data_IF_620619646110
#
_entry.id   IF_620619646110
#
_cell.length_a   1.000
_cell.length_b   1.000
_cell.length_c   1.000
_cell.angle_alpha   90.00
_cell.angle_beta   90.00
_cell.angle_gamma   90.00
#
_symmetry.space_group_name_H-M   'P 1'
#
loop_
_entity.id
_entity.type
_entity.pdbx_description
1 polymer ?
#
# COMPACT_ATOMS: atom_id res chain seq x y z
N UNK A 1 -9.95 4.03 23.49
CA UNK A 1 -10.68 3.70 21.85
C UNK A 1 -9.75 4.14 20.65
N UNK A 2 -9.56 3.40 19.88
CA UNK A 2 -8.67 3.74 18.55
C UNK A 2 -9.58 4.39 18.02
N UNK A 3 -9.61 5.30 17.92
CA UNK A 3 -10.52 5.89 16.48
C UNK A 3 -10.19 4.97 15.24
N UNK A 4 -10.67 4.31 14.52
CA UNK A 4 -10.22 3.63 13.01
C UNK A 4 -10.26 5.21 12.39
N UNK A 5 -9.20 5.52 12.14
CA UNK A 5 -9.15 6.34 11.09
C UNK A 5 -9.22 6.14 9.85
N UNK A 6 -11.14 7.23 9.48
CA UNK A 6 -11.13 6.73 7.79
C UNK A 6 -10.14 7.21 6.98
N UNK A 7 -9.80 6.47 6.16
CA UNK A 7 -8.75 7.61 5.30
C UNK A 7 -9.45 8.04 3.88
N UNK A 8 -8.79 9.29 3.60
CA UNK A 8 -8.89 9.73 2.40
C UNK A 8 -9.24 8.39 0.95
N UNK A 9 -9.90 9.01 0.06
CA UNK A 9 -9.74 7.98 -0.88
C UNK A 9 -8.23 8.24 -1.80
N UNK A 10 -7.88 9.03 -1.80
CA UNK A 10 -6.05 9.11 -2.47
C UNK A 10 -5.06 8.12 -1.35
N UNK A 11 -5.55 8.38 -0.24
CA UNK A 11 -4.50 7.28 0.91
C UNK A 11 -5.17 5.92 1.03
N UNK A 12 -6.16 5.67 0.28
CA UNK A 12 -6.35 4.16 0.35
C UNK A 12 -6.37 4.05 -1.10
N UNK A 13 -6.03 4.67 -2.34
CA UNK A 13 -5.11 4.13 -3.70
C UNK A 13 -3.60 3.56 -3.48
N UNK A 14 -3.23 5.01 -2.66
CA UNK A 14 -1.78 4.64 -2.44
C UNK A 14 -1.40 3.94 -1.45
N UNK A 15 -2.16 2.82 -0.58
CA UNK A 15 -1.75 2.15 0.59
C UNK A 15 -2.03 0.56 -0.50
N UNK A 16 -3.19 0.57 -1.06
CA UNK A 16 -3.01 -0.06 -2.26
C UNK A 16 -1.50 -0.74 -2.98
N UNK A 17 -1.29 0.79 -3.53
CA UNK A 17 -0.24 0.87 -4.75
C UNK A 17 0.74 0.23 -4.28
N UNK A 18 1.26 1.18 -3.34
CA UNK A 18 2.48 0.60 -1.99
C UNK A 18 2.76 -0.76 -1.76
N UNK A 19 1.52 -1.26 -1.10
CA UNK A 19 1.75 -2.65 -1.38
C UNK A 19 1.72 -3.65 -2.75
N UNK A 20 1.20 -3.21 -3.85
CA UNK A 20 1.09 -3.95 -4.53
C UNK A 20 2.65 -4.56 -5.58
N UNK A 21 3.90 -4.60 -5.26
CA UNK A 21 4.99 -5.37 -5.89
C UNK A 21 5.13 -5.29 -7.15
N UNK A 22 5.72 -6.52 -7.57
CA UNK A 22 5.79 -6.49 -8.95
C UNK A 22 4.69 -7.04 -9.58
N UNK A 23 3.27 -7.11 -8.79
CA UNK A 23 1.64 -7.47 -9.23
C UNK A 23 1.67 -6.30 -10.21
N UNK A 24 2.55 -4.82 -9.84
CA UNK A 24 2.23 -3.13 -10.33
C UNK A 24 2.39 -3.46 -11.98
N UNK A 25 3.27 -4.43 -12.21
CA UNK A 25 4.28 -4.17 -13.48
C UNK A 25 3.65 -4.58 -14.91
N UNK A 26 2.53 -5.60 -14.48
CA UNK A 26 1.55 -5.93 -15.20
C UNK A 26 0.66 -4.86 -15.82
N UNK A 27 0.56 -3.76 -15.37
CA UNK A 27 -0.20 -2.43 -15.59
C UNK A 27 0.60 -1.41 -16.43
N UNK A 28 2.28 -1.39 -16.57
CA UNK A 28 2.92 -0.98 -17.05
C UNK A 28 1.98 -0.14 -18.29
N UNK A 29 1.83 -0.98 -19.34
CA UNK A 29 1.26 -0.38 -20.46
C UNK A 29 0.11 0.81 -20.58
N UNK A 30 -0.94 0.35 -19.73
CA UNK A 30 -2.00 1.33 -19.37
C UNK A 30 -1.75 2.70 -18.65
N UNK A 31 -0.36 2.38 -17.82
CA UNK A 31 -0.37 3.53 -16.80
C UNK A 31 0.44 4.34 -17.83
N UNK A 32 1.42 3.88 -18.60
CA UNK A 32 2.31 4.58 -19.72
C UNK A 32 2.07 5.14 -20.84
N UNK A 33 0.36 4.57 -21.62
CA UNK A 33 -0.36 5.38 -21.95
C UNK A 33 -0.63 6.69 -22.32
N UNK A 34 -0.08 7.79 -21.49
CA UNK A 34 -0.17 8.67 -21.38
C UNK A 34 0.90 9.92 -21.11
N UNK A 35 1.82 10.54 -21.54
CA UNK A 35 3.13 11.24 -21.11
C UNK A 35 3.02 11.98 -20.27
N UNK A 36 3.76 11.44 -19.51
CA UNK A 36 4.75 12.01 -18.27
C UNK A 36 5.95 12.34 -18.33
N UNK A 37 6.49 13.33 -17.43
CA UNK A 37 7.64 13.54 -17.08
C UNK A 37 8.30 13.10 -15.47
N UNK A 38 9.22 12.85 -15.35
CA UNK A 38 10.03 12.53 -13.91
C UNK A 38 10.58 13.75 -13.02
N UNK A 39 9.65 14.27 -12.24
CA UNK A 39 9.63 15.63 -11.60
C UNK A 39 10.93 15.77 -10.29
N UNK A 40 11.13 14.32 -9.98
CA UNK A 40 12.45 13.07 -9.48
C UNK A 40 12.19 11.87 -9.69
N UNK A 41 13.00 11.46 -9.46
CA UNK A 41 13.32 9.88 -10.21
C UNK A 41 13.06 8.95 -9.08
N UNK A 42 12.80 7.75 -9.79
CA UNK A 42 12.54 6.76 -8.33
C UNK A 42 13.92 6.83 -7.70
N UNK A 43 14.31 6.78 -6.34
CA UNK A 43 15.22 7.22 -5.32
C UNK A 43 15.12 6.15 -4.27
N UNK A 44 15.92 5.45 -3.84
CA UNK A 44 15.97 5.21 -2.74
C UNK A 44 16.45 5.75 -1.67
N UNK A 45 16.32 5.25 -0.45
CA UNK A 45 16.57 6.01 0.93
C UNK A 45 16.11 5.43 1.87
N UNK A 46 16.65 5.87 3.16
CA UNK A 46 15.92 5.55 4.04
C UNK A 46 14.80 6.07 4.97
N UNK A 47 13.98 5.31 6.16
CA UNK A 47 13.39 6.31 6.94
C UNK A 47 13.25 5.38 8.24
N UNK A 48 13.19 6.54 9.40
CA UNK A 48 13.11 6.01 10.95
C UNK A 48 11.89 5.54 10.89
N UNK A 49 11.86 4.20 11.31
CA UNK A 49 11.07 3.30 12.43
C UNK A 49 10.98 3.62 13.31
N UNK A 50 9.78 3.90 13.60
CA UNK A 50 9.32 4.33 15.77
C UNK A 50 8.63 3.26 15.79
N UNK A 51 9.18 2.69 17.11
CA UNK A 51 8.32 1.81 17.87
C UNK A 51 7.47 2.67 19.11
N UNK A 52 6.89 2.02 19.91
CA UNK A 52 6.39 2.43 21.22
C UNK A 52 6.91 1.42 22.12
N UNK A 53 7.28 1.81 22.94
CA UNK A 53 7.58 0.87 24.48
C UNK A 53 5.91 0.72 24.63
N UNK A 54 6.00 -1.23 25.08
CA UNK A 54 4.55 -1.81 25.38
C UNK A 54 3.76 -1.72 24.61
N UNK A 55 3.87 -1.33 23.31
CA UNK A 55 2.42 -0.97 21.77
C UNK A 55 2.10 0.64 22.08
N UNK A 56 1.80 0.86 23.27
CA UNK A 56 0.95 2.13 23.51
C UNK A 56 2.01 3.58 24.31
N UNK A 57 2.97 2.88 24.85
CA UNK A 57 3.63 4.08 25.48
C UNK A 57 4.75 4.75 24.72
N UNK A 58 5.80 5.41 24.79
CA UNK A 58 6.64 6.58 24.66
C UNK A 58 7.33 5.97 23.65
N UNK A 59 7.34 6.58 22.45
CA UNK A 59 7.92 6.05 20.74
C UNK A 59 9.24 6.59 21.15
N UNK A 60 9.95 5.60 20.26
CA UNK A 60 11.42 5.59 20.12
C UNK A 60 11.65 5.13 18.76
N UNK A 61 12.91 5.48 18.40
CA UNK A 61 13.50 5.10 17.15
C UNK A 61 13.90 3.87 17.16
N UNK A 62 13.00 2.66 16.23
CA UNK A 62 13.38 1.18 16.34
C UNK A 62 14.58 0.96 15.52
N UNK A 63 14.90 1.82 14.25
CA UNK A 63 15.47 1.42 12.90
C UNK A 63 15.38 2.06 11.90
N UNK A 64 16.10 1.67 10.77
CA UNK A 64 15.56 2.24 9.60
C UNK A 64 15.27 1.25 8.99
N UNK A 65 14.42 1.05 7.58
CA UNK A 65 13.54 0.47 6.71
C UNK A 65 14.07 1.40 5.75
N UNK A 66 14.35 0.98 4.29
CA UNK A 66 14.42 1.06 2.64
C UNK A 66 13.07 1.38 2.61
N UNK A 67 13.45 2.76 1.55
CA UNK A 67 12.28 3.36 1.30
C UNK A 67 12.44 4.14 -0.15
N UNK A 68 11.87 3.51 -1.22
CA UNK A 68 11.98 4.08 -2.69
C UNK A 68 10.94 5.52 -2.92
N UNK A 69 11.15 6.36 -3.12
CA UNK A 69 10.39 7.49 -3.43
C UNK A 69 10.35 8.17 -5.13
N UNK A 70 9.20 7.95 -5.98
CA UNK A 70 9.61 9.00 -6.91
C UNK A 70 8.05 10.02 -7.38
N UNK A 71 8.21 10.91 -8.01
CA UNK A 71 7.14 11.96 -8.52
C UNK A 71 7.47 12.32 -9.70
N UNK A 72 6.62 12.08 -10.11
CA UNK A 72 6.14 12.45 -11.65
C UNK A 72 4.69 13.59 -12.26
N UNK A 73 5.07 14.56 -13.42
CA UNK A 73 3.86 15.11 -13.71
C UNK A 73 3.13 14.72 -14.99
N UNK A 74 2.23 14.54 -15.32
CA UNK A 74 1.39 14.11 -16.35
C UNK A 74 1.51 16.10 -17.46
N UNK A 75 0.81 15.74 -18.85
CA UNK A 75 1.08 16.79 -19.51
C UNK A 75 -0.07 17.98 -19.15
N UNK A 76 -1.16 17.57 -18.03
CA UNK A 76 -2.01 18.30 -17.78
C UNK A 76 -1.76 19.43 -16.07
N UNK A 77 -0.57 18.77 -15.90
CA UNK A 77 -0.18 19.57 -14.62
C UNK A 77 -0.12 18.71 -13.18
N UNK A 78 -1.32 17.42 -13.85
CA UNK A 78 -1.33 16.82 -12.54
C UNK A 78 -0.04 15.92 -11.85
N UNK A 79 0.29 16.00 -10.74
CA UNK A 79 1.13 15.42 -10.17
C UNK A 79 1.22 14.41 -8.88
N UNK A 80 1.77 13.37 -9.25
CA UNK A 80 1.50 11.72 -8.42
C UNK A 80 2.76 11.69 -7.78
N UNK A 81 2.30 11.04 -6.84
CA UNK A 81 3.85 10.59 -5.74
C UNK A 81 3.55 9.49 -5.10
N UNK A 82 4.72 8.92 -4.91
CA UNK A 82 4.57 7.15 -4.59
C UNK A 82 6.11 7.42 -3.52
N UNK A 83 5.59 6.32 -2.35
CA UNK A 83 6.57 6.14 -1.29
C UNK A 83 6.17 4.29 -1.31
N UNK A 84 7.47 3.63 -2.10
CA UNK A 84 7.16 2.23 -1.48
C UNK A 84 8.16 1.63 -0.23
N UNK A 85 8.21 0.87 0.15
CA UNK A 85 8.91 -0.31 0.95
C UNK A 85 10.07 -0.66 0.16
N UNK A 86 11.03 -1.17 0.37
CA UNK A 86 12.58 -1.30 -0.08
C UNK A 86 12.97 -0.59 -1.23
N UNK A 87 13.80 -1.52 -2.45
CA UNK A 87 14.24 -0.58 -3.42
C UNK A 87 13.70 -0.48 -5.00
N UNK A 88 12.70 -1.21 -5.22
CA UNK A 88 11.79 -0.98 -6.15
C UNK A 88 11.32 0.09 -6.66
N UNK A 89 12.71 0.45 -7.86
CA UNK A 89 12.24 1.82 -8.77
C UNK A 89 11.25 1.84 -9.42
N UNK A 90 10.74 0.63 -10.54
CA UNK A 90 10.13 0.47 -11.52
C UNK A 90 8.70 0.63 -11.01
N UNK A 91 8.20 -0.21 -9.74
CA UNK A 91 7.47 -0.20 -8.92
C UNK A 91 7.28 1.53 -8.68
N UNK A 92 7.74 2.16 -7.69
CA UNK A 92 7.97 3.56 -7.25
C UNK A 92 7.32 4.37 -7.97
N UNK A 93 8.11 4.31 -9.73
CA UNK A 93 7.53 5.41 -10.92
C UNK A 93 6.07 4.62 -11.06
N UNK A 94 5.74 3.37 -11.12
CA UNK A 94 4.51 3.17 -12.17
C UNK A 94 3.48 3.85 -11.13
N UNK A 95 3.81 3.38 -9.30
CA UNK A 95 2.45 3.71 -8.77
C UNK A 95 2.42 5.52 -8.60
N UNK A 96 3.58 6.51 -8.92
CA UNK A 96 3.20 7.58 -9.28
C UNK A 96 2.86 8.53 -9.89
N UNK A 97 2.93 7.81 -11.00
CA UNK A 97 2.01 7.64 -12.62
C UNK A 97 0.37 7.37 -12.61
N UNK A 98 0.01 5.96 -11.43
CA UNK A 98 -1.26 5.86 -11.34
C UNK A 98 -1.70 6.35 -10.33
N UNK A 99 -0.85 7.31 -9.03
CA UNK A 99 -1.61 8.27 -8.47
C UNK A 99 -2.36 9.44 -9.34
N UNK A 100 -1.26 9.68 -10.25
CA UNK A 100 -1.50 11.26 -10.83
C UNK A 100 -2.66 11.14 -11.79
N UNK A 101 -3.16 10.39 -12.39
CA UNK A 101 -4.23 9.39 -13.28
C UNK A 101 -5.49 9.60 -12.71
N UNK A 102 -5.29 8.55 -11.20
CA UNK A 102 -6.52 8.42 -10.15
C UNK A 102 -6.89 10.14 -9.69
N UNK A 103 -6.23 11.02 -9.58
CA UNK A 103 -6.94 12.13 -9.37
C UNK A 103 -7.52 13.34 -10.86
N UNK A 104 -7.59 12.76 -11.66
CA UNK A 104 -8.23 13.47 -12.68
C UNK A 104 -9.62 12.27 -13.71
N UNK A 105 -9.57 12.40 -15.13
CA UNK A 105 -11.08 12.08 -15.76
C UNK A 105 -10.31 10.52 -15.89
N UNK A 106 -9.33 10.13 -16.38
CA UNK A 106 -9.51 8.58 -15.73
C UNK A 106 -9.42 7.94 -14.24
N UNK A 107 -10.16 8.35 -13.83
CA UNK A 107 -10.05 8.03 -11.95
C UNK A 107 -11.04 6.75 -12.16
N UNK A 108 -12.19 6.60 -12.82
CA UNK A 108 -13.19 5.06 -12.91
C UNK A 108 -12.26 4.27 -13.56
N UNK A 109 -11.96 4.74 -14.75
CA UNK A 109 -11.00 3.74 -15.52
C UNK A 109 -10.03 2.96 -14.43
N UNK A 110 -9.20 3.71 -14.18
CA UNK A 110 -7.73 3.36 -13.21
C UNK A 110 -8.39 2.58 -11.70
N UNK A 111 -9.37 3.02 -11.60
CA UNK A 111 -9.75 2.67 -10.42
C UNK A 111 -10.49 1.42 -10.55
N UNK A 112 -10.99 0.73 -11.56
CA UNK A 112 -11.64 -0.26 -11.63
C UNK A 112 -10.69 -1.48 -12.39
N UNK A 113 -9.37 -0.81 -13.20
CA UNK A 113 -8.57 -1.45 -14.03
C UNK A 113 -7.82 -2.31 -13.12
N UNK A 114 -7.18 -1.31 -12.58
CA UNK A 114 -5.80 -1.52 -11.45
C UNK A 114 -6.02 -1.80 -10.05
N UNK A 115 -6.84 -0.38 -9.04
CA UNK A 115 -7.21 -0.31 -7.59
C UNK A 115 -7.88 -1.10 -7.39
N UNK A 116 -8.90 -1.87 -8.34
CA UNK A 116 -9.99 -2.50 -7.34
C UNK A 116 -9.59 -4.12 -7.64
N UNK A 117 -8.78 -4.18 -8.48
CA UNK A 117 -7.99 -5.36 -8.90
C UNK A 117 -6.73 -6.05 -7.70
N UNK A 118 -5.85 -4.86 -7.77
CA UNK A 118 -4.89 -5.35 -6.60
C UNK A 118 -5.50 -5.22 -5.50
N UNK A 119 -6.94 -4.43 -4.94
CA UNK A 119 -7.27 -5.06 -3.55
C UNK A 119 -7.71 -6.10 -3.25
N UNK A 120 -8.53 -6.86 -4.02
CA UNK A 120 -8.99 -8.19 -4.03
C UNK A 120 -8.02 -8.97 -3.93
N UNK A 121 -7.13 -9.23 -5.32
CA UNK A 121 -5.62 -9.86 -4.70
C UNK A 121 -5.03 -9.76 -2.95
N UNK A 122 -4.81 -8.48 -3.16
CA UNK A 122 -4.39 -8.36 -1.76
C UNK A 122 -5.34 -8.73 -0.45
N UNK A 123 -6.43 -8.71 -0.56
CA UNK A 123 -7.07 -9.15 0.29
C UNK A 123 -7.10 -10.57 0.48
N UNK A 124 -7.39 -11.43 -0.42
CA UNK A 124 -6.99 -12.46 -0.97
C UNK A 124 -6.05 -13.08 -0.19
N UNK A 125 -4.59 -12.48 -0.54
CA UNK A 125 -3.43 -13.44 0.16
C UNK A 125 -3.27 -12.92 1.49
N UNK A 126 -4.49 -11.73 2.08
CA UNK A 126 -4.60 -11.98 3.26
C UNK A 126 -5.16 -12.82 4.11
N UNK A 127 -6.31 -13.32 3.15
CA UNK A 127 -7.20 -14.19 3.76
C UNK A 127 -6.81 -15.55 3.86
N UNK A 128 -5.95 -16.03 3.08
CA UNK A 128 -5.57 -17.29 2.79
C UNK A 128 -4.37 -17.16 4.15
N UNK A 129 -3.60 -16.27 4.23
CA UNK A 129 -2.33 -16.29 5.59
C UNK A 129 -3.34 -16.42 6.80
N UNK A 130 -4.13 -15.99 6.65
CA UNK A 130 -5.10 -15.99 8.39
C UNK A 130 -5.61 -17.17 8.05
N UNK A 131 -6.01 -17.88 7.98
CA UNK A 131 -6.52 -19.09 7.57
C UNK A 131 -5.07 -20.31 7.57
N UNK A 132 -4.20 -19.77 7.33
CA UNK A 132 -3.23 -20.50 7.77
C UNK A 132 -2.75 -20.54 8.96
N UNK A 133 -2.56 -19.66 9.84
CA UNK A 133 -2.44 -19.15 10.83
C UNK A 133 -3.16 -19.59 11.84
N UNK A 134 -4.20 -19.76 11.55
CA UNK A 134 -5.66 -19.95 12.01
C UNK A 134 -5.20 -21.62 12.75
N UNK A 135 -4.88 -22.25 12.01
CA UNK A 135 -4.60 -23.86 12.25
C UNK A 135 -3.81 -23.43 13.52
N UNK A 136 -2.58 -22.60 13.94
CA UNK A 136 -1.81 -22.68 15.02
C UNK A 136 -2.48 -21.95 16.52
N UNK A 137 -4.11 -21.73 16.70
CA UNK A 137 -4.41 -21.27 17.53
C UNK A 137 -4.76 -21.94 18.66
N UNK A 138 -3.81 -21.84 19.84
CA UNK A 138 -4.27 -22.42 21.07
C UNK A 138 -5.65 -22.12 21.47
N UNK A 139 -7.26 -23.29 21.82
CA UNK A 139 -7.78 -22.45 22.47
C UNK A 139 -7.66 -23.06 23.49
N UNK A 140 -8.02 -22.54 25.05
CA UNK A 140 -8.23 -22.69 26.25
C UNK A 140 -9.58 -23.10 27.01
N UNK A 141 -10.45 -23.27 26.33
CA UNK A 141 -11.90 -23.12 26.91
C UNK A 141 -12.14 -24.59 27.60
N UNK A 142 -12.57 -25.43 28.51
CA UNK A 142 -12.54 -25.95 29.45
C UNK A 142 -14.83 -26.30 28.83
N UNK A 143 -15.06 -26.97 28.56
CA UNK A 143 -16.71 -26.88 28.01
C UNK A 143 -17.29 -27.21 29.38
N UNK A 144 -17.45 -27.39 30.51
CA UNK A 144 -18.05 -27.31 31.92
C UNK A 144 -19.89 -27.93 31.82
N UNK A 145 -19.92 -28.33 31.71
CA UNK A 145 -21.44 -28.94 31.82
C UNK A 145 -21.57 -28.97 33.16
N UNK A 146 -22.66 -27.75 33.37
CA UNK A 146 -23.40 -27.58 34.52
C UNK A 146 -25.02 -28.58 34.41
N UNK A 147 -24.26 -29.58 35.51
CA UNK A 147 -25.58 -30.00 36.04
C UNK A 147 -26.48 -29.59 36.90
N UNK A 148 -27.80 -28.88 37.12
CA UNK A 148 -28.55 -28.55 38.33
C UNK A 148 -29.05 -29.56 38.31
#
# INVERSE_FOLDING_TARGET
MNKTRQLTERQQWMQILARAGTALLQFEDILTQQPYQVIRPAQSGMVMVRGRAGGTGQAFNLGEMTVTRCVVQLNDGRTGYSYVAGRHQKQAELAAIADALLQGKEHADIKAQLIDVLAQAQQTQREQRAAEVAGSKVEFFTLIRGEA
#
